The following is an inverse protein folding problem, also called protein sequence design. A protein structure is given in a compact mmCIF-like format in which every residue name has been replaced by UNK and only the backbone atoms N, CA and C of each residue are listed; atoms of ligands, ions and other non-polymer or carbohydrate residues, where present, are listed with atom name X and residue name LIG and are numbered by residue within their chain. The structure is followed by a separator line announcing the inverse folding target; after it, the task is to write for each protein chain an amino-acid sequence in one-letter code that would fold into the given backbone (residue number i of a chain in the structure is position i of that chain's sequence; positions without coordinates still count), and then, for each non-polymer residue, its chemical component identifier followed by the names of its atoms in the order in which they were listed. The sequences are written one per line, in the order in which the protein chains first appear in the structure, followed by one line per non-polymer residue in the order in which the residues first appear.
data_IF_779338474991
#
_entry.id   IF_779338474991
#
_cell.length_a   1.000
_cell.length_b   1.000
_cell.length_c   1.000
_cell.angle_alpha   90.00
_cell.angle_beta   90.00
_cell.angle_gamma   90.00
#
_symmetry.space_group_name_H-M   'P 1'
#
loop_
_entity.id
_entity.type
_entity.pdbx_description
1 polymer ?
#
# COMPACT_ATOMS: atom_id res chain seq x y z
N UNK A 1 42.46 -11.63 -2.03
CA UNK A 1 41.72 -12.75 -1.35
C UNK A 1 40.74 -13.86 -1.81
N UNK A 2 41.37 -15.19 -1.85
CA UNK A 2 40.64 -16.46 -2.44
C UNK A 2 39.54 -16.50 -1.03
N UNK A 3 38.08 -16.87 -1.74
CA UNK A 3 37.22 -17.93 -1.34
C UNK A 3 36.74 -18.86 -2.34
N UNK A 4 36.99 -19.62 -3.01
CA UNK A 4 36.45 -20.53 -4.00
C UNK A 4 34.97 -20.98 -3.49
N UNK A 5 34.02 -21.55 -4.17
CA UNK A 5 33.16 -22.61 -4.70
C UNK A 5 32.67 -22.99 -3.49
N UNK A 6 31.17 -23.15 -3.17
CA UNK A 6 30.15 -23.68 -2.87
C UNK A 6 29.42 -24.08 -3.65
N UNK A 7 29.51 -25.30 -4.65
CA UNK A 7 28.04 -25.58 -5.22
C UNK A 7 27.12 -26.03 -4.26
N UNK A 8 26.00 -25.96 -3.68
CA UNK A 8 25.15 -26.70 -3.39
C UNK A 8 23.58 -27.25 -4.10
N UNK A 9 24.01 -28.09 -5.05
CA UNK A 9 22.57 -29.02 -5.52
C UNK A 9 22.18 -29.80 -4.75
N UNK A 10 20.63 -29.35 -4.35
CA UNK A 10 20.51 -30.24 -3.44
C UNK A 10 18.41 -29.96 -3.83
N UNK A 11 17.85 -31.01 -4.43
CA UNK A 11 16.85 -31.87 -4.80
C UNK A 11 15.62 -31.11 -4.85
N UNK A 12 14.64 -31.30 -5.72
CA UNK A 12 13.14 -30.75 -6.09
C UNK A 12 12.60 -32.15 -4.87
N UNK A 13 12.13 -31.48 -4.09
CA UNK A 13 10.66 -32.31 -3.47
C UNK A 13 9.61 -31.43 -3.45
N UNK A 14 8.37 -31.91 -3.77
CA UNK A 14 7.01 -31.48 -3.92
C UNK A 14 6.20 -30.91 -2.51
N UNK A 15 5.27 -30.64 -3.16
CA UNK A 15 4.07 -30.34 -1.81
C UNK A 15 3.96 -29.98 -0.68
N UNK A 16 4.58 -28.51 -0.50
CA UNK A 16 3.35 -28.28 0.44
C UNK A 16 1.90 -28.28 0.35
N UNK A 17 1.28 -29.70 0.78
CA UNK A 17 0.02 -29.88 1.08
C UNK A 17 -0.55 -28.50 1.85
N UNK A 18 -1.81 -28.26 1.75
CA UNK A 18 -2.84 -27.57 2.05
C UNK A 18 -3.36 -28.03 3.61
N UNK A 19 -3.01 -27.65 4.56
CA UNK A 19 -3.82 -27.88 6.19
C UNK A 19 -5.02 -27.79 6.12
N UNK A 20 -5.63 -28.30 5.31
CA UNK A 20 -7.16 -28.63 5.10
C UNK A 20 -7.27 -29.09 6.07
N UNK A 21 -8.31 -28.45 6.97
CA UNK A 21 -9.77 -29.16 7.76
C UNK A 21 -10.11 -30.38 8.20
N UNK A 22 -9.97 -31.17 9.93
CA UNK A 22 -10.86 -31.68 9.98
C UNK A 22 -12.04 -31.81 9.66
N UNK A 23 -12.68 -33.12 8.59
CA UNK A 23 -14.36 -33.51 8.87
C UNK A 23 -15.21 -32.92 8.35
N UNK A 24 -15.92 -32.93 7.72
CA UNK A 24 -17.39 -32.86 6.94
C UNK A 24 -17.95 -32.06 6.17
N UNK A 25 -17.93 -32.75 4.95
CA UNK A 25 -18.95 -32.41 4.06
C UNK A 25 -19.93 -31.21 4.69
N UNK A 26 -19.97 -30.55 3.77
CA UNK A 26 -21.40 -30.01 3.49
C UNK A 26 -20.66 -28.37 2.73
N UNK A 27 -21.01 -27.41 1.81
CA UNK A 27 -21.26 -26.40 1.09
C UNK A 27 -20.28 -25.39 1.19
N UNK A 28 -19.52 -25.66 -0.20
CA UNK A 28 -19.14 -23.95 -1.11
C UNK A 28 -19.19 -22.86 0.03
N UNK A 29 -18.08 -22.18 0.37
CA UNK A 29 -17.74 -20.97 0.78
C UNK A 29 -16.20 -20.56 0.00
N UNK A 30 -16.01 -20.91 -1.15
CA UNK A 30 -15.13 -19.82 -1.94
C UNK A 30 -15.13 -18.61 -1.69
N UNK A 31 -13.98 -18.67 -0.40
CA UNK A 31 -13.53 -17.01 -1.13
C UNK A 31 -13.60 -16.75 -2.74
N UNK A 32 -13.62 -15.84 -3.31
CA UNK A 32 -13.44 -15.79 -4.70
C UNK A 32 -12.09 -15.74 -4.74
N UNK A 33 -11.06 -16.76 -4.95
CA UNK A 33 -9.98 -16.66 -5.57
C UNK A 33 -9.44 -15.75 -6.12
N UNK A 34 -9.33 -14.44 -6.01
CA UNK A 34 -8.80 -13.18 -6.47
C UNK A 34 -7.82 -13.75 -7.80
N UNK A 35 -8.04 -13.59 -9.18
CA UNK A 35 -7.11 -14.12 -10.55
C UNK A 35 -6.13 -13.59 -10.40
N UNK A 36 -5.84 -12.15 -9.55
CA UNK A 36 -5.07 -11.59 -9.87
C UNK A 36 -3.29 -11.69 -8.57
N UNK A 37 -2.69 -12.45 -8.76
CA UNK A 37 -1.49 -12.42 -7.81
C UNK A 37 -1.15 -11.22 -6.76
N UNK A 38 -0.32 -11.25 -5.93
CA UNK A 38 0.13 -10.27 -5.32
C UNK A 38 0.75 -9.48 -6.17
N UNK A 39 1.75 -9.95 -6.79
CA UNK A 39 2.80 -9.06 -7.39
C UNK A 39 1.85 -8.39 -8.64
N UNK A 40 0.90 -8.83 -9.04
CA UNK A 40 0.72 -8.04 -10.36
C UNK A 40 -0.54 -6.94 -9.61
N UNK A 41 -1.14 -6.93 -8.93
CA UNK A 41 -1.53 -5.92 -7.48
C UNK A 41 -0.78 -5.02 -7.19
N UNK A 42 0.58 -5.41 -6.53
CA UNK A 42 1.38 -4.81 -6.25
C UNK A 42 2.34 -3.89 -7.35
N UNK A 43 1.97 -4.07 -8.47
CA UNK A 43 2.78 -3.50 -9.73
C UNK A 43 1.43 -2.33 -9.75
N UNK A 44 0.77 -2.33 -9.18
CA UNK A 44 -0.67 -1.66 -10.11
C UNK A 44 -0.51 -0.95 -9.13
N UNK A 45 -0.19 -0.48 -7.96
CA UNK A 45 -0.42 0.53 -6.77
C UNK A 45 1.26 1.24 -6.95
N UNK A 46 1.96 0.46 -7.18
CA UNK A 46 3.15 0.83 -7.25
C UNK A 46 3.40 2.16 -8.07
N UNK A 47 2.62 2.14 -9.12
CA UNK A 47 2.69 3.14 -10.55
C UNK A 47 2.09 4.44 -9.89
N UNK A 48 0.85 3.83 -9.07
CA UNK A 48 -0.09 5.05 -8.34
C UNK A 48 1.32 6.01 -7.05
N UNK A 49 1.91 4.78 -6.43
CA UNK A 49 3.01 5.38 -5.39
C UNK A 49 4.13 6.38 -6.30
N UNK A 50 4.53 6.03 -7.48
CA UNK A 50 5.47 6.85 -8.47
C UNK A 50 4.93 8.07 -8.72
N UNK A 51 3.89 7.95 -9.11
CA UNK A 51 2.51 9.44 -9.26
C UNK A 51 2.79 10.29 -8.26
N UNK A 52 2.48 9.29 -7.39
CA UNK A 52 2.11 9.93 -5.80
C UNK A 52 3.66 10.91 -5.52
N UNK A 53 4.53 10.13 -5.70
CA UNK A 53 5.94 10.64 -4.87
C UNK A 53 6.68 12.15 -6.31
N UNK A 54 5.97 11.60 -7.47
CA UNK A 54 6.27 12.61 -8.50
C UNK A 54 5.46 13.83 -8.01
N UNK A 55 4.03 13.08 -8.06
CA UNK A 55 3.47 15.10 -7.77
C UNK A 55 3.82 15.55 -6.40
N UNK A 56 4.89 14.89 -5.31
CA UNK A 56 4.78 15.72 -4.44
C UNK A 56 6.23 15.87 -4.63
N UNK A 57 6.99 15.80 -5.32
CA UNK A 57 8.20 16.35 -5.67
C UNK A 57 8.26 17.89 -6.65
N UNK A 58 7.09 17.89 -6.89
CA UNK A 58 6.63 19.12 -7.89
C UNK A 58 5.73 20.25 -7.29
N UNK A 59 5.67 20.09 -6.02
CA UNK A 59 4.57 20.72 -4.92
C UNK A 59 5.63 21.72 -4.08
N UNK A 60 5.36 23.38 -4.63
CA UNK A 60 6.25 24.28 -4.05
C UNK A 60 5.85 24.26 -2.61
N UNK A 61 7.11 23.75 -1.88
CA UNK A 61 6.57 24.39 -0.12
C UNK A 61 6.17 24.90 0.44
N UNK A 62 5.84 26.41 -0.23
CA UNK A 62 5.13 27.47 0.43
C UNK A 62 4.02 27.71 -0.17
N UNK A 63 3.50 26.84 -0.71
CA UNK A 63 2.22 26.83 -1.30
C UNK A 63 1.43 25.40 -0.51
N UNK A 64 1.09 25.64 0.42
CA UNK A 64 0.01 24.16 1.59
C UNK A 64 -1.42 23.42 0.70
N UNK A 65 -1.90 25.30 -0.11
CA UNK A 65 -2.73 24.16 -0.92
C UNK A 65 -2.87 23.49 -1.92
N UNK A 66 -1.45 23.24 -3.02
CA UNK A 66 -1.16 22.94 -3.85
C UNK A 66 -0.42 21.30 -3.29
N UNK A 67 -0.44 21.65 -1.47
CA UNK A 67 0.48 20.45 -1.24
C UNK A 67 -0.77 19.66 -1.05
N UNK A 68 -2.07 19.93 -0.36
CA UNK A 68 -3.46 19.38 0.19
C UNK A 68 -4.19 18.87 -1.35
N UNK A 69 -3.77 19.24 -2.37
CA UNK A 69 -4.44 18.81 -3.63
C UNK A 69 -3.77 17.89 -4.31
N UNK A 70 -2.45 17.87 -4.20
CA UNK A 70 -1.37 16.39 -4.62
C UNK A 70 -1.93 15.18 -3.68
N UNK A 71 -1.86 15.60 -2.42
CA UNK A 71 -2.67 14.52 -1.35
C UNK A 71 -4.11 13.76 -1.61
N UNK A 72 -4.98 15.04 -1.92
CA UNK A 72 -6.15 14.28 -2.40
C UNK A 72 -6.05 13.37 -3.57
N UNK A 73 -5.06 13.89 -4.95
CA UNK A 73 -5.02 13.05 -6.01
C UNK A 73 -4.43 11.56 -5.65
N UNK A 74 -3.40 11.59 -4.66
CA UNK A 74 -2.91 10.55 -4.00
C UNK A 74 -3.97 9.58 -3.39
N UNK A 75 -5.26 10.01 -2.84
CA UNK A 75 -5.65 9.05 -1.83
C UNK A 75 -6.55 8.53 -2.52
N UNK A 76 -7.32 9.55 -4.13
CA UNK A 76 -8.29 9.56 -4.49
C UNK A 76 -7.90 8.12 -5.77
N UNK A 77 -6.65 8.06 -5.96
CA UNK A 77 -5.82 7.17 -7.08
C UNK A 77 -5.39 5.66 -6.33
N UNK A 78 -5.27 5.48 -4.82
CA UNK A 78 -5.30 4.96 -4.35
C UNK A 78 -6.91 4.11 -4.09
N UNK A 79 -8.15 4.61 -4.09
CA UNK A 79 -9.08 4.70 -4.20
C UNK A 79 -9.24 3.93 -5.46
N UNK A 80 -9.11 4.44 -6.72
CA UNK A 80 -9.37 3.92 -8.03
C UNK A 80 -8.17 2.34 -8.03
N UNK A 81 -7.12 2.29 -7.41
CA UNK A 81 -6.38 1.07 -7.16
C UNK A 81 -7.07 0.22 -6.43
N UNK A 82 -7.68 0.60 -5.73
CA UNK A 82 -8.72 -0.31 -4.73
C UNK A 82 -10.13 -0.80 -5.12
N UNK A 83 -10.81 0.04 -6.06
CA UNK A 83 -11.92 -0.54 -6.89
C UNK A 83 -11.52 -1.58 -8.27
N UNK A 84 -10.15 -1.31 -8.71
CA UNK A 84 -9.39 -2.38 -9.55
C UNK A 84 -8.32 -3.26 -9.30
N UNK A 85 -7.49 -3.59 -8.06
CA UNK A 85 -7.10 -4.23 -7.59
C UNK A 85 -8.17 -5.48 -7.16
N UNK A 86 -7.78 -6.87 -7.49
CA UNK A 86 -9.27 -7.52 -6.96
C UNK A 86 -8.26 -8.65 -6.37
N UNK A 87 -7.20 -8.65 -5.35
CA UNK A 87 -7.03 -9.20 -4.43
C UNK A 87 -6.91 -8.37 -2.87
N UNK A 88 -7.08 -9.66 -2.53
CA UNK A 88 -8.47 -8.87 -1.35
C UNK A 88 -7.31 -8.89 -0.19
N UNK A 89 -5.48 -9.52 -0.29
CA UNK A 89 -4.81 -8.82 0.72
C UNK A 89 -4.18 -7.54 0.52
N UNK A 90 -4.19 -7.23 -1.23
CA UNK A 90 -3.80 -5.75 -1.72
C UNK A 90 -4.87 -4.91 -1.25
N UNK A 91 -5.93 -5.39 -1.53
CA UNK A 91 -7.27 -4.53 -2.01
C UNK A 91 -7.56 -3.91 -0.03
N UNK A 92 -7.57 -4.74 0.62
CA UNK A 92 -7.64 -4.51 2.40
C UNK A 92 -6.67 -3.79 2.59
N UNK A 93 -5.32 -3.31 2.34
CA UNK A 93 -4.85 -2.00 2.66
C UNK A 93 -4.58 -0.65 2.27
N UNK A 94 -5.72 -0.86 0.55
CA UNK A 94 -5.70 0.74 -0.05
C UNK A 94 -6.28 1.20 0.79
N UNK A 95 -7.72 1.21 1.36
CA UNK A 95 -8.49 2.32 2.27
C UNK A 95 -7.63 2.64 3.37
N UNK A 96 -6.68 2.38 4.31
CA UNK A 96 -5.90 2.85 5.37
C UNK A 96 -4.95 3.77 4.46
N UNK A 97 -4.31 3.60 3.72
CA UNK A 97 -3.16 4.60 3.04
C UNK A 97 -4.43 5.73 2.65
N UNK A 98 -5.32 5.56 1.67
CA UNK A 98 -6.52 5.98 1.03
C UNK A 98 -6.80 7.26 2.32
N UNK A 99 -7.21 6.69 3.57
CA UNK A 99 -7.64 7.34 4.43
C UNK A 99 -5.96 8.81 5.09
N UNK A 100 -5.14 8.04 5.40
CA UNK A 100 -4.50 8.76 5.90
C UNK A 100 -3.59 9.43 4.50
N UNK A 101 -3.29 9.31 3.76
CA UNK A 101 -3.11 10.61 2.14
C UNK A 101 -4.96 11.65 2.58
N UNK A 102 -5.92 11.37 2.81
CA UNK A 102 -6.74 12.17 2.79
C UNK A 102 -6.88 13.34 4.21
N UNK A 103 -6.45 12.55 4.76
CA UNK A 103 -6.61 13.41 6.45
C UNK A 103 -4.97 14.15 6.33
N UNK A 104 -4.16 14.08 5.48
CA UNK A 104 -2.78 14.63 5.71
C UNK A 104 -3.32 16.15 5.08
N UNK A 105 -3.88 15.19 3.46
CA UNK A 105 -4.43 16.65 2.55
C UNK A 105 -5.25 17.75 3.41
N UNK A 106 -6.10 17.83 4.36
CA UNK A 106 -7.54 18.10 5.07
C UNK A 106 -6.54 18.66 6.09
N UNK A 107 -4.98 18.33 6.69
CA UNK A 107 -4.51 18.77 7.56
C UNK A 107 -3.78 20.28 6.81
N UNK A 108 -3.23 19.85 5.52
CA UNK A 108 -2.66 20.58 4.74
C UNK A 108 -3.67 21.96 4.54
N UNK A 109 -4.52 21.75 3.70
CA UNK A 109 -5.74 22.83 3.91
C UNK A 109 -6.16 23.69 4.97
N UNK A 110 -6.10 22.65 5.78
CA UNK A 110 -6.34 23.90 7.44
C UNK A 110 -5.45 24.63 7.59
N UNK A 111 -4.19 24.23 7.26
CA UNK A 111 -2.63 24.73 7.36
C UNK A 111 -2.78 25.95 6.26
N UNK A 112 -3.33 26.09 5.35
CA UNK A 112 -3.66 26.86 4.21
C UNK A 112 -4.46 28.12 4.76
N UNK A 113 -5.60 27.47 5.21
CA UNK A 113 -6.52 28.68 5.83
C UNK A 113 -6.08 29.13 6.70
N UNK A 114 -5.16 28.85 7.27
CA UNK A 114 -4.41 29.86 8.58
C UNK A 114 -4.27 29.00 9.98
N UNK A 115 -5.59 27.78 9.97
CA UNK A 115 -5.10 26.92 11.20
C UNK A 115 -3.76 26.33 11.47
N UNK A 116 -2.80 26.77 12.80
CA UNK A 116 -1.91 26.50 12.41
C UNK A 116 -1.85 25.35 13.73
N UNK A 117 -3.33 25.19 14.38
CA UNK A 117 -3.16 24.13 15.71
C UNK A 117 -3.27 22.55 15.15
N UNK A 118 -3.45 22.76 13.60
CA UNK A 118 -3.40 21.55 12.32
C UNK A 118 -2.37 20.43 12.71
N UNK A 119 -0.99 21.38 13.22
CA UNK A 119 0.17 20.88 12.71
C UNK A 119 0.66 19.51 13.51
N UNK A 120 -0.22 19.36 14.84
CA UNK A 120 -0.07 18.54 15.52
C UNK A 120 -0.63 16.65 15.12
N UNK A 121 -2.17 17.22 14.31
CA UNK A 121 -2.78 16.39 13.44
C UNK A 121 -1.94 15.80 12.36
N UNK A 122 -1.54 16.90 11.52
CA UNK A 122 -0.59 16.67 10.30
C UNK A 122 0.24 15.44 10.52
N UNK A 123 0.83 16.05 11.59
CA UNK A 123 2.08 14.61 12.58
C UNK A 123 1.93 13.22 12.50
N UNK A 124 0.43 13.24 13.42
CA UNK A 124 0.07 11.86 13.36
C UNK A 124 -0.63 11.59 11.78
N UNK A 125 -0.94 12.60 11.29
CA UNK A 125 -1.68 11.82 9.89
C UNK A 125 -0.26 11.13 9.01
N UNK A 126 0.64 11.68 9.35
CA UNK A 126 2.39 11.59 8.47
C UNK A 126 2.70 10.37 9.00
N UNK A 127 2.30 10.08 10.54
CA UNK A 127 2.57 9.09 10.83
C UNK A 127 2.08 7.50 10.44
N UNK A 128 0.62 7.83 10.97
CA UNK A 128 -0.35 6.91 10.43
C UNK A 128 -0.19 5.88 8.38
N UNK A 129 0.66 7.36 7.58
CA UNK A 129 0.88 7.58 6.06
C UNK A 129 1.95 5.84 6.20
N UNK A 130 3.37 6.76 6.89
CA UNK A 130 4.36 5.62 7.50
C UNK A 130 3.80 4.13 7.51
N UNK A 131 2.98 4.17 9.07
CA UNK A 131 2.85 2.87 9.57
C UNK A 131 2.26 2.31 7.77
N UNK A 132 0.95 3.29 7.39
CA UNK A 132 0.46 1.68 6.44
C UNK A 132 1.74 1.61 5.24
N UNK A 133 2.59 2.54 4.51
CA UNK A 133 3.71 1.98 3.94
C UNK A 133 4.64 1.18 4.12
N UNK A 134 5.04 0.82 5.90
CA UNK A 134 5.63 0.06 6.34
C UNK A 134 4.64 -1.47 5.42
N UNK A 135 3.31 -1.51 6.27
CA UNK A 135 2.47 -2.84 5.46
C UNK A 135 2.50 -3.22 4.25
N UNK A 136 2.35 -2.08 3.62
CA UNK A 136 2.13 -1.96 2.02
C UNK A 136 3.62 -2.58 1.70
N UNK A 137 4.88 -2.33 2.25
CA UNK A 137 6.08 -3.12 1.86
C UNK A 137 6.46 -4.29 2.29
N UNK A 138 5.65 -4.67 3.53
CA UNK A 138 5.93 -5.91 3.81
C UNK A 138 5.54 -6.87 3.07
N UNK A 139 4.20 -6.47 2.49
CA UNK A 139 3.30 -7.12 1.58
C UNK A 139 4.26 -7.33 0.23
N UNK A 140 4.46 -6.47 -0.51
CA UNK A 140 4.94 -6.30 -1.63
C UNK A 140 6.41 -5.71 -2.26
N UNK A 141 6.94 -6.17 -0.90
CA UNK A 141 8.41 -6.17 -0.95
C UNK A 141 9.68 -7.15 -0.55
N UNK A 142 8.61 -8.51 -0.66
CA UNK A 142 9.17 -9.87 -0.26
C UNK A 142 9.62 -10.45 -1.67
N UNK A 143 10.99 -9.85 -2.49
CA UNK A 143 12.10 -10.32 -3.71
C UNK A 143 12.24 -11.94 -3.05
#
# INVERSE_FOLDING_TARGET
MNRRLTAVTVATVALFALTGCTGGNGSDGASPASDQSVEDACSQVDDVMTEATQGIQDIDPSDPAAAASALRTIADGMGEAADSVTNDQVAGILPDLRTAFSSAADSMEAVAAGDTDRATELTTALGDVQGSIDTYTELCGTD
#
